data_IF_970116764946
#
_entry.id   IF_970116764946
#
_cell.length_a   1.000
_cell.length_b   1.000
_cell.length_c   1.000
_cell.angle_alpha   90.00
_cell.angle_beta   90.00
_cell.angle_gamma   90.00
#
_symmetry.space_group_name_H-M   'P 1'
#
loop_
_entity.id
_entity.type
_entity.pdbx_description
1 polymer ?
#
# COMPACT_ATOMS: atom_id res chain seq x y z
N UNK A 1 18.27 -27.71 -8.29
CA UNK A 1 17.81 -27.22 -7.09
C UNK A 1 16.08 -28.71 -7.00
N UNK A 2 16.45 -28.74 -5.96
CA UNK A 2 15.22 -29.77 -5.44
C UNK A 2 13.79 -29.17 -5.26
N UNK A 3 12.64 -29.58 -5.46
CA UNK A 3 11.52 -29.00 -5.39
C UNK A 3 10.86 -29.77 -4.28
N UNK A 4 9.97 -29.07 -3.63
CA UNK A 4 9.17 -29.44 -2.21
C UNK A 4 7.96 -29.29 -2.61
N UNK A 5 6.95 -29.76 -1.99
CA UNK A 5 5.52 -29.68 -2.32
C UNK A 5 5.02 -28.94 -0.86
N UNK A 6 4.35 -28.03 -1.02
CA UNK A 6 3.45 -26.98 -0.33
C UNK A 6 2.26 -27.46 -0.14
N UNK A 7 1.49 -27.81 0.67
CA UNK A 7 0.50 -27.92 0.47
C UNK A 7 -0.82 -27.16 1.35
N UNK A 8 -1.57 -26.51 0.88
CA UNK A 8 -1.96 -24.68 1.70
C UNK A 8 -3.79 -25.38 1.41
N UNK A 9 -4.44 -24.76 2.81
CA UNK A 9 -5.73 -24.85 2.78
C UNK A 9 -6.14 -23.80 2.39
N UNK A 10 -7.59 -23.44 1.61
CA UNK A 10 -7.69 -21.92 1.40
C UNK A 10 -9.29 -21.96 1.08
N UNK A 11 -10.31 -21.51 1.37
CA UNK A 11 -11.33 -21.12 1.09
C UNK A 11 -11.58 -21.42 -0.63
N UNK A 12 -12.69 -21.95 -1.07
CA UNK A 12 -12.67 -22.30 -2.42
C UNK A 12 -12.70 -20.56 -3.02
N UNK A 13 -14.07 -19.77 -2.65
CA UNK A 13 -14.02 -18.39 -3.47
C UNK A 13 -12.99 -17.81 -3.42
N UNK A 14 -12.51 -17.89 -2.15
CA UNK A 14 -10.59 -16.99 -2.15
C UNK A 14 -9.65 -17.70 -3.13
N UNK A 15 -10.04 -19.03 -3.13
CA UNK A 15 -8.94 -19.47 -4.42
C UNK A 15 -9.10 -18.80 -5.50
N UNK A 16 -10.24 -18.95 -6.17
CA UNK A 16 -11.02 -18.93 -7.36
C UNK A 16 -10.13 -16.84 -7.94
N UNK A 17 -10.98 -16.29 -6.72
CA UNK A 17 -10.64 -14.97 -6.88
C UNK A 17 -9.13 -14.61 -6.62
N UNK A 18 -7.94 -14.91 -6.19
CA UNK A 18 -6.54 -14.95 -6.14
C UNK A 18 -5.86 -15.71 -7.82
N UNK A 19 -6.64 -16.42 -8.14
CA UNK A 19 -6.05 -16.85 -9.36
C UNK A 19 -6.77 -15.93 -10.67
N UNK A 20 -7.46 -15.44 -10.51
CA UNK A 20 -8.37 -14.33 -11.14
C UNK A 20 -7.27 -13.21 -11.39
N UNK A 21 -7.14 -12.40 -10.18
CA UNK A 21 -6.18 -11.23 -9.89
C UNK A 21 -4.34 -12.13 -10.81
N UNK A 22 -4.09 -13.08 -10.48
CA UNK A 22 -2.88 -13.60 -10.45
C UNK A 22 -2.61 -13.46 -12.43
N UNK A 23 -4.19 -14.31 -12.70
CA UNK A 23 -4.11 -14.15 -14.75
C UNK A 23 -4.35 -12.93 -14.96
N UNK A 24 -4.77 -11.94 -14.53
CA UNK A 24 -4.88 -10.22 -14.92
C UNK A 24 -3.65 -9.66 -14.96
N UNK A 25 -2.89 -10.12 -13.44
CA UNK A 25 -1.48 -9.56 -13.94
C UNK A 25 -0.76 -10.39 -14.80
N UNK A 26 -1.03 -11.31 -15.46
CA UNK A 26 -0.15 -12.08 -16.64
C UNK A 26 0.75 -13.38 -16.15
N UNK A 27 0.66 -13.78 -14.41
CA UNK A 27 1.44 -14.72 -14.04
C UNK A 27 0.21 -16.30 -13.30
N UNK A 28 1.06 -17.13 -13.36
CA UNK A 28 0.52 -18.49 -12.60
C UNK A 28 0.47 -18.07 -11.58
N UNK A 29 -0.69 -18.90 -10.60
CA UNK A 29 -0.11 -18.15 -9.05
C UNK A 29 0.65 -18.71 -8.18
N UNK A 30 1.23 -20.10 -8.62
CA UNK A 30 2.55 -20.68 -8.35
C UNK A 30 3.72 -19.47 -8.59
N UNK A 31 3.46 -18.90 -9.64
CA UNK A 31 4.22 -18.10 -9.63
C UNK A 31 4.77 -17.01 -8.98
N UNK A 32 3.50 -16.43 -8.41
CA UNK A 32 3.06 -15.42 -7.31
C UNK A 32 3.76 -15.45 -6.24
N UNK A 33 2.77 -16.70 -5.95
CA UNK A 33 3.20 -17.43 -4.61
C UNK A 33 4.75 -17.69 -4.35
N UNK A 34 5.30 -18.49 -5.11
CA UNK A 34 7.12 -18.10 -5.13
C UNK A 34 7.73 -16.94 -5.04
N UNK A 35 7.43 -16.08 -5.83
CA UNK A 35 7.76 -14.56 -5.59
C UNK A 35 8.02 -14.07 -4.07
N UNK A 36 6.66 -13.71 -3.66
CA UNK A 36 6.28 -13.66 -2.60
C UNK A 36 6.71 -14.24 -1.19
N UNK A 37 6.96 -15.79 -1.63
CA UNK A 37 7.58 -16.53 -0.10
C UNK A 37 9.47 -15.88 -0.53
N UNK A 38 9.82 -15.91 -1.61
CA UNK A 38 11.05 -15.33 -1.66
C UNK A 38 11.44 -13.80 -1.48
N UNK A 39 10.64 -12.79 -1.42
CA UNK A 39 10.03 -11.48 -1.15
C UNK A 39 10.45 -11.26 0.72
N UNK A 40 9.52 -12.47 1.09
CA UNK A 40 9.64 -12.93 2.62
C UNK A 40 11.07 -13.10 3.05
N UNK A 41 12.04 -13.79 2.62
CA UNK A 41 12.57 -14.32 2.95
C UNK A 41 13.88 -13.44 3.09
N UNK A 42 13.49 -12.68 1.83
CA UNK A 42 14.55 -11.24 1.70
C UNK A 42 14.56 -9.88 2.70
N UNK A 43 13.12 -9.81 2.61
CA UNK A 43 12.79 -8.69 3.18
C UNK A 43 12.21 -8.85 4.79
N UNK A 44 12.12 -9.91 5.49
CA UNK A 44 12.29 -10.68 6.77
C UNK A 44 10.79 -9.76 7.46
N UNK A 45 9.65 -9.31 6.11
CA UNK A 45 8.59 -8.53 6.77
C UNK A 45 7.50 -9.02 5.73
N UNK A 46 6.47 -9.10 6.61
CA UNK A 46 5.21 -9.19 6.33
C UNK A 46 4.13 -7.96 6.37
N UNK A 47 3.46 -7.49 4.70
CA UNK A 47 2.68 -6.27 4.95
C UNK A 47 1.48 -6.89 4.69
N UNK A 48 0.99 -6.29 6.34
CA UNK A 48 -0.90 -6.46 6.15
C UNK A 48 -1.06 -5.16 6.01
N UNK A 49 -1.86 -4.41 5.11
CA UNK A 49 -2.82 -3.76 4.32
C UNK A 49 -4.07 -3.99 4.52
N UNK A 50 -4.85 -3.30 6.09
CA UNK A 50 -6.77 -2.73 5.85
C UNK A 50 -6.35 -1.70 4.27
N UNK A 51 -7.53 -2.22 3.79
CA UNK A 51 -8.22 -1.04 3.02
C UNK A 51 -7.70 0.28 3.49
N UNK A 52 -7.04 1.37 2.40
CA UNK A 52 -6.46 2.73 2.47
C UNK A 52 -7.55 3.72 2.91
N UNK A 53 -9.09 3.07 3.76
CA UNK A 53 -9.38 3.74 3.81
C UNK A 53 -9.00 4.78 5.49
N UNK A 54 -8.42 5.82 5.35
CA UNK A 54 -8.05 6.53 6.39
C UNK A 54 -8.92 6.30 8.04
N UNK A 55 -8.32 6.68 8.88
CA UNK A 55 -8.85 6.06 10.41
C UNK A 55 -9.87 7.46 10.23
N UNK A 56 -10.44 6.83 11.33
CA UNK A 56 -11.14 8.55 12.00
C UNK A 56 -10.72 10.28 12.35
N UNK A 57 -9.66 9.72 12.91
CA UNK A 57 -8.53 10.96 13.05
C UNK A 57 -8.09 11.42 11.61
N UNK A 58 -7.34 10.70 10.86
CA UNK A 58 -6.94 11.08 9.47
C UNK A 58 -7.93 11.89 8.34
N UNK A 59 -9.41 10.84 8.59
CA UNK A 59 -10.81 11.52 7.71
C UNK A 59 -10.76 13.01 8.36
N UNK A 60 -10.78 13.27 9.69
CA UNK A 60 -11.53 14.57 9.83
C UNK A 60 -9.99 15.68 9.70
N UNK A 61 -9.09 15.43 9.69
CA UNK A 61 -7.95 16.22 9.33
C UNK A 61 -8.03 16.77 7.82
N UNK A 62 -8.78 14.98 7.10
CA UNK A 62 -8.68 15.61 5.72
C UNK A 62 -9.72 16.71 5.38
N UNK A 63 -11.03 16.67 5.94
CA UNK A 63 -11.88 17.29 5.93
C UNK A 63 -11.90 18.77 6.58
N UNK A 64 -10.73 19.24 7.38
CA UNK A 64 -10.24 20.22 7.52
C UNK A 64 -9.30 21.18 6.82
N UNK A 65 -8.94 20.41 6.29
CA UNK A 65 -7.52 20.63 5.18
C UNK A 65 -8.50 20.69 3.94
N UNK A 66 -9.24 19.99 3.26
CA UNK A 66 -10.24 20.13 1.96
C UNK A 66 -10.96 21.96 2.09
N UNK A 67 -11.86 22.32 3.36
CA UNK A 67 -12.28 23.10 3.84
C UNK A 67 -11.06 24.44 3.84
N UNK A 68 -9.95 24.50 4.27
CA UNK A 68 -9.22 25.24 4.13
C UNK A 68 -8.58 25.93 2.57
N UNK A 69 -8.01 24.80 2.17
CA UNK A 69 -8.52 24.76 0.69
C UNK A 69 -9.24 25.59 -0.10
N UNK A 70 -10.60 25.08 0.33
CA UNK A 70 -11.83 25.86 -0.29
C UNK A 70 -12.15 27.36 -0.13
N UNK A 71 -11.01 27.79 1.00
CA UNK A 71 -11.13 28.97 1.88
C UNK A 71 -9.89 29.58 1.68
N UNK A 72 -8.77 29.43 0.87
CA UNK A 72 -7.84 29.59 0.38
C UNK A 72 -6.89 30.04 1.66
N UNK A 73 -7.21 29.74 2.71
CA UNK A 73 -6.22 29.95 4.35
C UNK A 73 -5.47 29.00 4.67
N UNK A 74 -4.69 28.73 5.63
CA UNK A 74 -3.83 27.66 6.08
C UNK A 74 -2.90 26.46 5.05
N UNK A 75 -2.66 27.88 3.91
CA UNK A 75 -1.79 27.17 2.99
C UNK A 75 -0.41 27.76 3.24
N UNK A 76 0.82 27.58 2.44
CA UNK A 76 2.16 28.06 3.00
C UNK A 76 2.92 27.28 1.42
N UNK A 77 3.53 28.55 0.90
CA UNK A 77 3.84 28.16 -0.40
C UNK A 77 3.17 29.25 -1.68
N UNK A 78 3.53 28.71 -2.76
CA UNK A 78 4.03 27.54 -3.17
C UNK A 78 5.66 27.70 -3.19
N UNK A 79 6.41 26.49 -3.07
CA UNK A 79 7.91 26.14 -2.57
C UNK A 79 8.62 25.45 -3.71
N UNK A 80 9.79 26.00 -4.05
CA UNK A 80 10.82 25.04 -4.52
C UNK A 80 11.10 24.35 -3.42
N UNK A 81 11.92 23.19 -3.86
CA UNK A 81 12.79 22.02 -3.16
C UNK A 81 13.44 22.53 -1.76
N UNK A 82 14.25 23.75 -1.75
CA UNK A 82 15.10 23.93 -0.64
C UNK A 82 14.15 24.90 0.09
N UNK A 83 13.32 25.91 -0.56
CA UNK A 83 12.11 26.35 0.10
C UNK A 83 11.62 25.76 0.79
N UNK A 84 11.34 24.76 0.93
CA UNK A 84 10.11 23.56 1.12
C UNK A 84 10.79 22.98 2.37
N UNK A 85 12.03 22.62 2.28
CA UNK A 85 12.75 21.85 3.49
C UNK A 85 12.94 23.18 4.21
N UNK A 86 13.20 24.16 3.95
CA UNK A 86 13.84 25.50 4.85
C UNK A 86 12.45 25.73 5.93
N UNK A 87 11.28 25.78 5.16
CA UNK A 87 10.26 25.90 6.09
C UNK A 87 9.76 24.74 6.70
N UNK A 88 9.65 23.30 6.77
CA UNK A 88 9.38 22.42 7.73
C UNK A 88 10.45 22.48 8.31
N UNK A 89 11.74 22.99 8.45
CA UNK A 89 12.56 22.72 9.68
C UNK A 89 12.79 24.13 10.61
N UNK A 90 11.92 25.14 10.08
CA UNK A 90 11.16 26.43 10.87
C UNK A 90 10.53 26.41 11.95
N UNK A 91 8.88 25.20 11.59
CA UNK A 91 8.05 25.00 12.02
C UNK A 91 8.18 23.92 13.42
#
# INVERSE_FOLDING_TARGET
MEKTLINIKIDKTLKVKVQKVAKELGFPLGTLINAYLRDLVRERRVVISAGLTPNTRTMKILEEIEEDIKNDRNASGPFNREEAIAYLRSL
#
